data_IF_721535286232
#
_entry.id   IF_721535286232
#
_cell.length_a   1.000
_cell.length_b   1.000
_cell.length_c   1.000
_cell.angle_alpha   90.00
_cell.angle_beta   90.00
_cell.angle_gamma   90.00
#
_symmetry.space_group_name_H-M   'P 1'
#
loop_
_entity.id
_entity.type
_entity.pdbx_description
1 polymer ?
#
# COMPACT_ATOMS: atom_id res chain seq x y z
N UNK A 1 7.93 18.69 0.44
CA UNK A 1 6.57 17.19 -0.02
C UNK A 1 7.60 15.67 0.54
N UNK A 2 7.14 14.95 0.86
CA UNK A 2 7.53 14.05 1.18
C UNK A 2 7.86 12.88 -0.81
N UNK A 3 8.83 12.38 -0.55
CA UNK A 3 9.10 11.46 -1.73
C UNK A 3 8.11 9.78 -1.57
N UNK A 4 7.91 9.43 -2.58
CA UNK A 4 7.72 8.27 -2.51
C UNK A 4 8.30 7.51 -3.44
N UNK A 5 9.16 6.21 -2.85
CA UNK A 5 9.75 5.64 -3.63
C UNK A 5 9.13 4.06 -4.59
N UNK A 6 8.82 3.96 -5.40
CA UNK A 6 8.60 2.95 -6.54
C UNK A 6 9.47 2.14 -7.27
N UNK A 7 9.09 1.28 -7.46
CA UNK A 7 10.36 0.22 -8.27
C UNK A 7 10.31 0.75 -9.34
N UNK A 8 11.54 0.38 -10.00
CA UNK A 8 12.11 0.67 -11.40
C UNK A 8 11.33 1.01 -12.69
N UNK A 9 11.00 -0.56 -12.48
CA UNK A 9 10.25 -1.14 -13.56
C UNK A 9 9.11 -0.52 -13.59
N UNK A 10 8.37 0.31 -12.59
CA UNK A 10 7.06 1.00 -12.69
C UNK A 10 7.06 2.27 -12.96
N UNK A 11 8.56 3.24 -12.91
CA UNK A 11 8.84 4.10 -13.05
C UNK A 11 9.04 3.95 -14.34
N UNK A 12 9.56 3.01 -15.39
CA UNK A 12 9.70 3.28 -16.75
C UNK A 12 8.54 2.68 -17.14
N UNK A 13 7.68 2.01 -16.78
CA UNK A 13 6.38 1.80 -17.44
C UNK A 13 5.37 3.18 -17.76
N UNK A 14 5.47 3.80 -16.49
CA UNK A 14 4.81 5.34 -16.50
C UNK A 14 5.52 5.97 -17.07
N UNK A 15 6.67 6.58 -17.36
CA UNK A 15 7.62 7.13 -19.09
C UNK A 15 6.71 6.60 -19.94
N UNK A 16 7.35 5.16 -20.42
CA UNK A 16 6.56 4.68 -21.95
C UNK A 16 5.35 5.36 -21.90
N UNK A 17 4.32 5.19 -20.97
CA UNK A 17 3.02 5.39 -21.49
C UNK A 17 2.81 6.81 -21.51
N UNK A 18 3.56 7.61 -20.41
CA UNK A 18 3.02 9.08 -20.61
C UNK A 18 3.68 9.95 -21.85
N UNK A 19 5.37 9.40 -22.21
CA UNK A 19 6.23 9.98 -22.97
C UNK A 19 6.07 9.33 -24.45
N UNK A 20 5.60 8.14 -24.69
CA UNK A 20 5.48 7.36 -25.83
C UNK A 20 4.33 6.89 -26.27
N UNK A 21 3.73 7.56 -25.60
CA UNK A 21 1.91 7.42 -26.07
C UNK A 21 1.61 5.65 -26.03
N UNK A 22 2.18 4.80 -25.23
CA UNK A 22 1.84 3.13 -25.24
C UNK A 22 0.98 2.91 -24.57
N UNK A 23 -0.40 2.56 -24.69
CA UNK A 23 -1.22 2.81 -24.33
C UNK A 23 -1.51 0.96 -23.48
N UNK A 24 -0.41 -0.20 -24.20
CA UNK A 24 -0.57 -1.25 -23.85
C UNK A 24 -0.46 -1.91 -22.24
N UNK A 25 0.91 -0.81 -21.78
CA UNK A 25 1.25 -1.11 -20.47
C UNK A 25 0.26 -0.49 -19.05
N UNK A 26 -1.01 -0.04 -19.58
CA UNK A 26 -1.75 0.60 -18.41
C UNK A 26 -2.32 -0.10 -17.58
N UNK A 27 -2.18 -1.64 -17.62
CA UNK A 27 -2.85 -2.46 -16.51
C UNK A 27 -1.90 -2.43 -15.60
N UNK A 28 -0.37 -2.81 -16.60
CA UNK A 28 0.66 -3.18 -15.50
C UNK A 28 1.19 -1.91 -14.16
N UNK A 29 0.97 -0.66 -15.24
CA UNK A 29 0.86 0.65 -14.55
C UNK A 29 -0.27 0.43 -12.90
N UNK A 30 -1.42 0.35 -13.52
CA UNK A 30 -2.42 0.48 -12.20
C UNK A 30 -2.28 -0.44 -11.52
N UNK A 31 -1.91 -1.98 -11.59
CA UNK A 31 -1.65 -2.90 -10.49
C UNK A 31 -0.70 -2.45 -9.48
N UNK A 32 0.72 -1.71 -10.50
CA UNK A 32 1.80 -1.28 -9.12
C UNK A 32 1.81 -0.62 -8.69
N UNK A 33 0.45 0.69 -9.26
CA UNK A 33 0.42 2.05 -8.47
C UNK A 33 -0.58 1.48 -6.97
N UNK A 34 -1.33 0.43 -7.68
CA UNK A 34 -2.67 -0.25 -6.72
C UNK A 34 -1.51 -0.45 -5.36
N UNK A 35 -0.86 -1.79 -5.93
CA UNK A 35 -0.15 -2.67 -4.91
C UNK A 35 0.96 -1.68 -4.17
N UNK A 36 1.47 -0.39 -4.43
CA UNK A 36 2.15 0.77 -3.85
C UNK A 36 1.14 1.21 -2.99
N UNK A 37 0.19 1.82 -3.26
CA UNK A 37 -0.67 2.12 -2.59
C UNK A 37 -1.19 1.33 -1.01
N UNK A 38 -1.18 -0.03 -1.39
CA UNK A 38 -1.70 -0.77 0.09
C UNK A 38 -0.40 -1.03 0.65
N UNK A 39 0.67 -0.74 0.26
CA UNK A 39 1.73 -1.09 0.88
C UNK A 39 1.87 0.39 1.66
N UNK A 40 1.64 1.35 1.63
CA UNK A 40 1.49 2.99 2.03
C UNK A 40 0.81 2.64 3.51
N UNK A 41 -1.08 2.48 2.83
CA UNK A 41 -1.72 2.08 3.37
C UNK A 41 -1.69 1.27 5.43
N UNK A 42 -0.87 -0.38 5.01
CA UNK A 42 -0.50 -0.81 5.70
C UNK A 42 0.69 -0.90 6.66
N UNK A 43 1.34 0.42 5.74
CA UNK A 43 2.43 0.90 6.65
C UNK A 43 2.33 1.84 7.60
N UNK A 44 1.18 2.70 7.04
CA UNK A 44 0.49 3.42 8.11
C UNK A 44 0.07 3.48 9.27
N UNK A 45 -1.07 1.88 9.14
CA UNK A 45 -1.96 1.37 10.09
C UNK A 45 -1.11 0.76 11.13
N UNK A 46 0.16 0.06 10.28
CA UNK A 46 1.13 -0.71 11.74
C UNK A 46 2.08 0.48 11.93
N UNK A 47 2.18 1.89 11.46
CA UNK A 47 2.19 2.81 12.30
C UNK A 47 1.51 3.25 13.36
N UNK A 48 0.32 3.68 13.28
CA UNK A 48 -0.78 3.82 13.68
C UNK A 48 -0.94 2.48 15.20
N UNK A 49 -0.95 1.37 15.30
CA UNK A 49 -1.06 0.18 15.69
C UNK A 49 0.01 0.61 16.75
N UNK A 50 1.40 1.02 16.78
CA UNK A 50 2.66 1.13 17.25
C UNK A 50 2.40 1.50 18.26
N UNK A 51 2.09 3.39 17.73
CA UNK A 51 2.04 4.43 18.01
C UNK A 51 0.84 5.24 19.04
N UNK A 52 -0.22 4.67 18.42
CA UNK A 52 -1.63 5.39 18.94
C UNK A 52 -1.29 5.39 20.49
N UNK A 53 -2.08 6.64 21.38
CA UNK A 53 -2.02 6.78 22.54
C UNK A 53 -2.86 6.39 23.57
N UNK A 54 -3.95 5.89 22.27
CA UNK A 54 -5.14 4.87 23.18
C UNK A 54 -5.32 3.47 22.94
N UNK A 55 -5.79 3.02 23.96
CA UNK A 55 -5.51 1.19 23.35
C UNK A 55 -6.65 0.88 22.46
N UNK A 56 -8.16 2.00 22.36
CA UNK A 56 -9.21 1.67 21.24
C UNK A 56 -8.58 1.90 20.04
N UNK A 57 -7.94 3.16 20.03
CA UNK A 57 -7.64 3.42 18.46
C UNK A 57 -6.40 2.29 17.96
N UNK A 58 -5.38 2.01 18.85
CA UNK A 58 -4.19 0.91 18.71
C UNK A 58 -5.39 -0.44 18.16
N UNK A 59 -6.58 -0.70 19.05
CA UNK A 59 -6.75 -2.29 18.53
C UNK A 59 -7.71 -1.85 17.05
N UNK A 60 -8.02 -0.77 16.60
CA UNK A 60 -8.75 -0.70 15.91
C UNK A 60 -7.61 -0.74 14.64
N UNK A 61 -6.34 0.19 14.71
CA UNK A 61 -5.40 -0.03 13.52
C UNK A 61 -5.08 -1.39 13.50
N UNK A 62 -4.45 -2.27 14.44
CA UNK A 62 -4.48 -4.03 14.62
C UNK A 62 -5.30 -4.58 13.63
N UNK A 63 -7.09 -4.04 14.20
CA UNK A 63 -7.76 -5.32 13.41
C UNK A 63 -7.84 -4.98 11.74
N UNK A 64 -7.94 -3.43 11.43
CA UNK A 64 -7.70 -3.45 9.92
C UNK A 64 -6.89 -3.06 9.29
N UNK A 65 -5.25 -3.67 9.45
CA UNK A 65 -4.15 -3.60 9.41
C UNK A 65 -4.53 -5.46 9.13
N UNK A 66 -4.20 -6.52 10.22
CA UNK A 66 -5.21 -7.73 10.41
C UNK A 66 -6.09 -8.18 9.01
N UNK A 67 -7.21 -7.59 9.01
CA UNK A 67 -7.76 -7.48 7.85
C UNK A 67 -7.21 -7.73 6.39
N UNK A 68 -6.58 -6.48 6.36
CA UNK A 68 -5.97 -5.81 4.99
C UNK A 68 -4.77 -6.83 4.53
N UNK A 69 -4.27 -7.75 5.60
CA UNK A 69 -3.24 -9.23 5.30
C UNK A 69 -3.73 -10.16 5.27
N UNK A 70 -5.10 -10.00 5.21
CA UNK A 70 -6.00 -11.77 5.19
C UNK A 70 -6.03 -12.68 6.45
N UNK A 71 -5.31 -12.28 7.12
CA UNK A 71 -5.09 -13.05 8.10
C UNK A 71 -6.37 -13.77 9.09
N UNK A 72 -6.62 -15.25 9.22
CA UNK A 72 -8.09 -15.47 9.32
C UNK A 72 -7.93 -15.10 11.07
N UNK A 73 -9.26 -14.98 11.35
CA UNK A 73 -9.20 -14.97 12.94
C UNK A 73 -8.86 -15.43 13.66
N UNK A 74 -9.20 -17.04 13.53
CA UNK A 74 -7.93 -17.84 14.39
C UNK A 74 -6.64 -17.68 14.54
N UNK A 75 -5.95 -16.89 13.88
CA UNK A 75 -4.63 -16.91 14.22
C UNK A 75 -4.53 -15.51 14.58
N UNK A 76 -5.65 -14.34 14.83
CA UNK A 76 -5.53 -13.39 15.75
C UNK A 76 -5.56 -13.09 17.01
N UNK A 77 -4.74 -14.16 17.70
CA UNK A 77 -4.01 -13.77 19.28
C UNK A 77 -3.53 -12.60 19.70
#
# INVERSE_FOLDING_TARGET
MKNVQIPYELFMLLLRYHLVEDDTCFEEIRQGLEKKLDSLVQHELYGKYKTALTQEEREKARQEYLDRRGVPDSFRW
#
